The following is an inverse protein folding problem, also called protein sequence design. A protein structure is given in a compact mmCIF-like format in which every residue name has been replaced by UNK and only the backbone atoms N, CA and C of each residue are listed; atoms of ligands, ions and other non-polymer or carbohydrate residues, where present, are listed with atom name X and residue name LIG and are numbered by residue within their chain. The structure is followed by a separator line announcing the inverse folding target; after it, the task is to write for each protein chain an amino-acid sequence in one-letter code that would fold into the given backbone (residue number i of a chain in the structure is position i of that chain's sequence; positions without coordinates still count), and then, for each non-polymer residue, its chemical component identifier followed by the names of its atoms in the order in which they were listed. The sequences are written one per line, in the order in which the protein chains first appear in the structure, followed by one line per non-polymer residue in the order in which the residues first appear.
data_IF_193158265700
#
_entry.id   IF_193158265700
#
_cell.length_a   1.000
_cell.length_b   1.000
_cell.length_c   1.000
_cell.angle_alpha   90.00
_cell.angle_beta   90.00
_cell.angle_gamma   90.00
#
_symmetry.space_group_name_H-M   'P 1'
#
loop_
_entity.id
_entity.type
_entity.pdbx_description
1 polymer ?
#
# COMPACT_ATOMS: atom_id res chain seq x y z
N UNK A 1 2.79 10.72 7.25
CA UNK A 1 2.46 8.85 7.85
C UNK A 1 3.65 8.20 6.85
N UNK A 2 4.22 7.26 7.53
CA UNK A 2 5.05 6.21 6.65
C UNK A 2 4.57 4.55 7.12
N UNK A 3 3.94 3.84 6.03
CA UNK A 3 3.45 2.85 5.98
C UNK A 3 4.55 1.88 4.92
N UNK A 4 5.02 0.85 4.91
CA UNK A 4 5.16 0.17 4.52
C UNK A 4 4.40 -0.34 2.56
N UNK A 5 5.20 -0.57 1.51
CA UNK A 5 4.52 -0.96 0.31
C UNK A 5 4.53 -2.86 0.85
N UNK A 6 3.15 -3.26 0.52
CA UNK A 6 3.24 -4.75 0.58
C UNK A 6 2.77 -5.34 -0.58
N UNK A 7 2.43 -4.49 -1.66
CA UNK A 7 1.91 -4.30 -2.54
C UNK A 7 1.39 -3.47 -3.60
N UNK A 8 0.95 -3.98 -4.59
CA UNK A 8 0.22 -2.69 -5.59
C UNK A 8 -0.61 -3.48 -6.26
N UNK A 9 -1.78 -2.88 -6.90
CA UNK A 9 -2.81 -3.22 -7.99
C UNK A 9 -1.75 -2.90 -9.12
N UNK A 10 -2.09 -3.23 -10.00
CA UNK A 10 -1.59 -3.38 -11.69
C UNK A 10 -0.23 -3.64 -11.66
N UNK A 11 0.75 -3.56 -13.07
CA UNK A 11 1.87 -3.90 -13.30
C UNK A 11 2.96 -3.50 -11.99
N UNK A 12 3.83 -4.10 -11.63
CA UNK A 12 4.75 -4.13 -10.61
C UNK A 12 5.80 -2.97 -11.18
N UNK A 13 6.06 -2.83 -12.56
CA UNK A 13 6.88 -1.71 -12.83
C UNK A 13 6.31 0.05 -13.32
N UNK A 14 4.78 -0.37 -13.34
CA UNK A 14 3.58 0.11 -13.49
C UNK A 14 2.17 0.46 -12.32
N UNK A 15 2.84 0.54 -11.27
CA UNK A 15 1.65 0.05 -10.36
C UNK A 15 1.03 1.32 -10.46
N UNK A 16 -0.60 0.99 -10.43
CA UNK A 16 -1.54 1.99 -10.37
C UNK A 16 -2.03 2.80 -8.89
N UNK A 17 -2.28 1.87 -7.87
CA UNK A 17 -2.21 1.77 -6.56
C UNK A 17 -1.59 1.24 -5.42
N UNK A 18 -0.87 1.85 -4.27
CA UNK A 18 -0.38 1.03 -3.23
C UNK A 18 -1.17 0.53 -1.82
N UNK A 19 -1.14 -0.78 -2.00
CA UNK A 19 -1.41 -1.44 -0.75
C UNK A 19 -0.34 -1.71 0.37
N UNK A 20 -0.84 -0.68 1.33
CA UNK A 20 0.08 0.01 2.59
C UNK A 20 -0.16 -0.87 3.62
N UNK A 21 1.02 -1.41 4.55
CA UNK A 21 1.03 -2.24 5.64
C UNK A 21 1.85 -1.66 6.66
N UNK A 22 1.38 -2.31 7.68
CA UNK A 22 2.42 -1.97 8.98
C UNK A 22 2.56 -3.49 9.41
N UNK A 23 3.73 -3.32 10.70
CA UNK A 23 3.91 -4.58 11.26
C UNK A 23 3.26 -4.71 12.45
N UNK A 24 2.54 -6.00 12.96
CA UNK A 24 1.95 -6.04 14.32
C UNK A 24 2.60 -7.27 14.53
N UNK A 25 4.04 -7.49 15.60
CA UNK A 25 5.16 -8.11 15.80
C UNK A 25 5.81 -8.78 14.41
N UNK A 26 5.56 -9.86 13.99
CA UNK A 26 6.05 -10.33 12.64
C UNK A 26 5.19 -10.49 11.66
N UNK A 27 4.09 -10.23 11.81
CA UNK A 27 2.91 -10.19 11.14
C UNK A 27 2.98 -8.92 9.81
N UNK A 28 2.69 -8.62 8.49
CA UNK A 28 2.50 -8.02 8.14
C UNK A 28 1.25 -7.32 7.55
N UNK A 29 0.50 -6.36 8.12
CA UNK A 29 -0.85 -6.01 8.32
C UNK A 29 -1.53 -4.94 7.24
N UNK A 30 -2.30 -5.11 6.52
CA UNK A 30 -2.77 -4.37 5.33
C UNK A 30 -3.74 -2.98 5.87
N UNK A 31 -2.87 -1.84 6.00
CA UNK A 31 -3.72 -0.93 6.91
C UNK A 31 -4.23 0.07 6.12
N UNK A 32 -4.28 0.30 4.68
CA UNK A 32 -4.90 0.92 3.74
C UNK A 32 -4.52 0.47 2.27
N UNK A 33 -5.04 1.80 1.32
CA UNK A 33 -4.45 2.13 0.01
C UNK A 33 -4.55 3.29 0.01
N UNK A 34 -3.45 3.86 -1.31
CA UNK A 34 -3.19 4.93 -1.87
C UNK A 34 -4.97 5.44 -2.95
N UNK A 35 -4.88 6.45 -3.04
CA UNK A 35 -5.60 6.83 -4.63
C UNK A 35 -5.02 6.87 -5.55
N UNK A 36 -5.03 6.68 -6.92
CA UNK A 36 -4.20 6.61 -7.87
C UNK A 36 -3.27 7.12 -7.87
N UNK A 37 -1.94 6.53 -8.18
CA UNK A 37 -0.53 7.12 -8.36
C UNK A 37 -0.54 8.05 -9.85
N UNK A 38 0.06 9.30 -9.55
CA UNK A 38 0.10 9.92 -10.71
C UNK A 38 1.34 9.13 -11.85
N UNK A 39 1.45 9.83 -12.53
CA UNK A 39 2.81 8.91 -13.88
C UNK A 39 3.82 8.85 -13.45
N UNK A 40 4.56 10.10 -12.72
CA UNK A 40 5.77 10.19 -12.21
C UNK A 40 5.79 9.45 -10.90
N UNK A 41 5.27 9.49 -9.92
CA UNK A 41 4.63 8.23 -8.65
C UNK A 41 5.06 6.87 -9.35
N UNK A 42 4.38 6.39 -10.02
CA UNK A 42 3.77 5.02 -10.23
C UNK A 42 5.43 4.89 -11.10
N UNK A 43 5.79 5.92 -12.10
CA UNK A 43 7.53 5.06 -12.41
C UNK A 43 8.41 5.24 -11.67
N UNK A 44 8.39 6.05 -10.64
CA UNK A 44 9.16 5.94 -9.87
C UNK A 44 9.39 4.97 -8.54
N UNK A 45 8.06 4.38 -8.02
CA UNK A 45 7.54 3.56 -7.37
C UNK A 45 8.04 2.15 -8.20
N UNK A 46 7.87 2.02 -9.12
CA UNK A 46 7.61 0.75 -10.12
C UNK A 46 9.32 1.10 -10.59
N UNK A 47 10.48 1.37 -10.05
CA UNK A 47 11.53 1.43 -10.52
C UNK A 47 12.19 0.66 -9.75
N UNK A 48 11.58 0.55 -8.03
CA UNK A 48 12.02 0.69 -6.93
C UNK A 48 12.03 -1.26 -6.27
N UNK A 49 10.49 -1.31 -6.91
CA UNK A 49 9.54 -2.40 -6.08
C UNK A 49 10.20 -4.30 -6.74
N UNK A 50 10.44 -4.81 -6.28
CA UNK A 50 10.70 -6.23 -5.83
C UNK A 50 9.77 -7.21 -5.92
N UNK A 51 9.62 -8.48 -6.62
CA UNK A 51 8.49 -9.31 -6.45
C UNK A 51 8.57 -9.95 -5.00
N UNK A 52 7.63 -10.51 -4.59
CA UNK A 52 7.11 -11.02 -3.10
C UNK A 52 7.89 -12.25 -3.32
N UNK A 53 8.92 -12.67 -2.21
CA UNK A 53 9.28 -13.92 -1.89
C UNK A 53 8.27 -14.68 -1.81
N UNK A 54 7.97 -16.43 -1.79
CA UNK A 54 7.58 -17.18 -0.97
C UNK A 54 7.01 -16.77 0.61
N UNK A 55 5.88 -17.37 0.70
CA UNK A 55 5.34 -16.91 2.29
C UNK A 55 5.23 -15.45 2.26
N UNK A 56 4.99 -14.46 1.52
CA UNK A 56 4.48 -13.27 1.53
C UNK A 56 2.52 -13.62 2.05
N UNK A 57 2.42 -12.95 3.42
CA UNK A 57 0.92 -13.08 4.24
C UNK A 57 -0.22 -13.22 3.78
N UNK A 58 -0.17 -11.78 2.59
CA UNK A 58 -0.70 -11.35 1.60
C UNK A 58 -2.05 -12.20 1.04
N UNK A 59 -3.24 -12.12 0.38
CA UNK A 59 -3.55 -12.93 -0.39
C UNK A 59 -3.65 -12.36 -1.92
N UNK A 60 -3.71 -13.60 -3.24
CA UNK A 60 -3.34 -13.57 -4.28
C UNK A 60 -4.54 -12.04 -4.81
N UNK A 61 -5.38 -11.54 -3.67
CA UNK A 61 -6.35 -10.60 -4.12
C UNK A 61 -6.86 -10.24 -3.35
N UNK A 62 -6.99 -8.80 -3.50
CA UNK A 62 -7.89 -7.74 -2.33
C UNK A 62 -9.21 -7.11 -3.21
N UNK A 63 -10.39 -6.86 -2.03
CA UNK A 63 -12.03 -6.92 -2.50
C UNK A 63 -11.69 -5.34 -2.77
N UNK A 64 -12.76 -4.81 -3.47
CA UNK A 64 -13.23 -3.53 -3.24
C UNK A 64 -14.34 -3.34 -1.91
N UNK A 65 -15.06 -4.07 -1.24
CA UNK A 65 -15.83 -4.36 -0.51
C UNK A 65 -15.27 -3.45 1.26
N UNK A 66 -14.23 -3.89 1.43
CA UNK A 66 -14.02 -3.17 2.17
C UNK A 66 -13.71 -2.01 2.13
N UNK A 67 -14.04 -1.54 0.89
CA UNK A 67 -13.69 0.20 0.84
C UNK A 67 -14.24 0.81 0.07
N UNK A 68 -15.95 0.45 -0.24
CA UNK A 68 -17.02 1.22 -0.28
C UNK A 68 -17.53 1.29 -2.44
N UNK A 69 -16.77 -0.34 -3.18
CA UNK A 69 -17.21 -0.28 -4.09
C UNK A 69 -18.15 -1.80 -4.43
N UNK A 70 -18.55 -1.26 -5.75
CA UNK A 70 -19.21 -2.92 -6.11
C UNK A 70 -17.85 -4.03 -6.21
N UNK A 71 -18.62 -5.43 -5.11
CA UNK A 71 -17.47 -6.64 -5.28
C UNK A 71 -16.73 -6.70 -6.19
N UNK A 72 -15.91 -6.14 -6.87
CA UNK A 72 -15.01 -6.23 -7.06
C UNK A 72 -13.27 -6.56 -6.72
N UNK A 73 -12.90 -7.92 -6.77
CA UNK A 73 -11.85 -8.32 -6.84
C UNK A 73 -10.73 -8.07 -7.61
N UNK A 74 -9.96 -7.29 -6.96
CA UNK A 74 -8.83 -7.21 -7.73
C UNK A 74 -7.69 -7.82 -7.57
N UNK A 75 -6.60 -8.39 -8.73
CA UNK A 75 -5.18 -9.43 -8.50
C UNK A 75 -4.59 -7.88 -7.66
N UNK A 76 -4.17 -8.71 -6.47
CA UNK A 76 -2.88 -7.87 -6.09
C UNK A 76 -1.69 -8.31 -6.25
N UNK A 77 -0.39 -7.71 -6.73
CA UNK A 77 0.58 -7.61 -7.33
C UNK A 77 1.50 -7.62 -5.73
N UNK A 78 2.01 -8.78 -4.90
CA UNK A 78 2.60 -8.69 -3.93
C UNK A 78 4.17 -8.63 -3.75
N UNK A 79 4.46 -7.42 -3.40
CA UNK A 79 6.16 -7.12 -3.67
C UNK A 79 6.88 -7.24 -2.25
N UNK A 80 7.74 -7.63 -1.98
CA UNK A 80 8.64 -7.26 -1.04
C UNK A 80 8.57 -6.52 -0.26
N UNK A 81 8.27 -6.60 1.10
CA UNK A 81 8.08 -5.43 1.98
C UNK A 81 9.26 -4.59 2.26
N UNK A 82 9.95 -4.05 1.48
CA UNK A 82 11.44 -3.35 1.88
C UNK A 82 11.53 -2.04 1.54
N UNK A 83 10.03 -1.19 0.75
CA UNK A 83 10.05 -0.46 0.45
C UNK A 83 9.23 0.48 1.15
N UNK A 84 9.67 1.32 2.43
CA UNK A 84 9.14 2.68 2.90
C UNK A 84 8.20 3.43 1.69
N UNK A 85 7.36 4.08 2.32
CA UNK A 85 6.73 5.16 1.74
C UNK A 85 5.74 6.43 2.84
N UNK A 86 5.82 7.61 1.99
CA UNK A 86 5.60 8.73 2.54
C UNK A 86 3.85 8.54 2.22
N UNK A 87 2.94 8.83 3.10
CA UNK A 87 1.66 8.87 2.60
C UNK A 87 1.13 10.05 3.63
N UNK A 88 0.13 10.66 3.02
CA UNK A 88 -1.23 11.54 3.59
C UNK A 88 -1.72 11.21 4.02
N UNK A 89 -2.84 11.24 4.81
CA UNK A 89 -3.84 10.80 4.94
C UNK A 89 -5.19 12.04 4.82
N UNK A 90 -6.44 11.84 3.70
CA UNK A 90 -6.79 13.07 3.83
C UNK A 90 -8.31 12.89 4.55
N UNK A 91 -8.01 14.01 5.37
CA UNK A 91 -9.21 14.52 6.49
C UNK A 91 -10.47 14.33 5.93
N UNK A 92 -10.47 15.04 4.79
CA UNK A 92 -12.42 15.38 4.28
C UNK A 92 -13.73 14.41 4.43
N UNK A 93 -13.39 13.13 4.81
CA UNK A 93 -14.63 12.54 5.03
C UNK A 93 -14.95 11.84 6.45
N UNK A 94 -15.30 12.80 7.18
CA UNK A 94 -15.92 12.81 8.76
C UNK A 94 -17.34 13.33 8.44
N UNK A 95 -17.89 12.49 7.21
CA UNK A 95 -19.55 13.09 7.24
C UNK A 95 -19.77 11.44 6.69
N UNK A 96 -19.99 10.26 7.62
CA UNK A 96 -20.90 8.94 7.78
C UNK A 96 -20.37 8.16 6.72
N UNK A 97 -19.78 7.63 6.19
CA UNK A 97 -18.44 6.35 5.71
C UNK A 97 -17.35 6.63 5.68
N UNK A 98 -16.63 5.71 6.68
CA UNK A 98 -15.24 5.45 6.90
C UNK A 98 -14.37 4.76 5.90
N UNK A 99 -13.18 4.95 5.06
CA UNK A 99 -12.11 5.05 5.30
C UNK A 99 -11.38 6.20 4.59
N UNK A 100 -10.48 7.10 5.19
CA UNK A 100 -9.67 8.05 4.63
C UNK A 100 -8.68 8.00 3.87
N UNK A 101 -8.75 7.76 2.22
CA UNK A 101 -7.74 7.37 1.45
C UNK A 101 -6.61 7.75 1.44
N UNK A 102 -5.53 6.78 1.15
CA UNK A 102 -4.28 7.66 1.71
C UNK A 102 -4.09 8.19 0.36
N UNK A 103 -2.85 9.26 0.57
CA UNK A 103 -2.38 10.01 -0.71
C UNK A 103 -0.86 9.47 -0.72
N UNK A 104 -0.16 9.33 -2.02
CA UNK A 104 1.39 8.73 -1.78
C UNK A 104 1.94 10.28 -2.38
N UNK A 105 2.66 10.47 -1.26
CA UNK A 105 3.70 11.78 -1.52
C UNK A 105 4.92 10.84 -2.02
N UNK A 106 5.54 10.31 -1.42
CA UNK A 106 6.99 9.61 -2.12
C UNK A 106 7.92 8.59 -1.56
N UNK A 107 8.42 7.98 -2.30
CA UNK A 107 9.09 6.77 -1.56
C UNK A 107 10.48 7.74 -0.28
N UNK A 108 10.94 6.13 0.43
CA UNK A 108 11.60 6.92 1.88
C UNK A 108 12.45 5.62 1.52
N UNK A 109 13.39 6.08 0.76
CA UNK A 109 14.79 5.33 0.64
C UNK A 109 15.88 5.37 1.76
N UNK A 110 15.24 6.53 2.71
CA UNK A 110 16.24 6.56 3.74
C UNK A 110 16.34 5.74 4.95
N UNK A 111 14.74 5.05 4.99
CA UNK A 111 14.04 4.55 5.83
C UNK A 111 13.94 2.31 5.40
N UNK A 112 14.24 2.07 6.24
CA UNK A 112 13.86 0.36 6.27
C UNK A 112 12.71 0.27 7.13
N UNK A 113 12.09 -1.32 6.79
CA UNK A 113 10.52 -1.82 7.16
C UNK A 113 10.45 -1.48 8.57
N UNK A 114 11.74 -1.75 9.32
CA UNK A 114 11.42 -1.62 11.00
C UNK A 114 11.47 -0.49 11.42
N UNK A 115 11.89 0.64 10.81
CA UNK A 115 11.89 1.98 10.92
C UNK A 115 10.18 2.42 11.00
N UNK A 116 9.10 1.91 10.44
CA UNK A 116 7.80 2.19 10.43
C UNK A 116 7.49 1.71 11.51
N UNK A 117 6.75 3.03 12.09
CA UNK A 117 5.94 2.78 13.73
C UNK A 117 5.09 1.16 13.23
N UNK A 118 4.82 -0.12 14.72
CA UNK A 118 4.40 -0.98 14.42
C UNK A 118 2.28 -0.66 14.96
N UNK A 119 1.77 -1.33 14.50
CA UNK A 119 0.16 -1.30 14.91
C UNK A 119 0.69 -1.84 16.53
N UNK A 120 -0.35 -1.36 17.33
CA UNK A 120 -0.58 -1.69 18.48
C UNK A 120 -1.21 -3.30 18.69
#
# INVERSE_FOLDING_TARGET
MEVIVGGVVGPIDRPEVVIAGRYRGNELVVVGRTVPLNAAQSAELGAMLRPARRGHPWPDEISSQRWGGKDAKKPLTKVRPEIVAEVTADAALQAGQWRHPLRFVRPRADLDSSDVEQLL
#
